data_IF_208666119037
#
_entry.id   IF_208666119037
#
_cell.length_a   1.000
_cell.length_b   1.000
_cell.length_c   1.000
_cell.angle_alpha   90.00
_cell.angle_beta   90.00
_cell.angle_gamma   90.00
#
_symmetry.space_group_name_H-M   'P 1'
#
loop_
_entity.id
_entity.type
_entity.pdbx_description
1 polymer ?
#
# COMPACT_ATOMS: atom_id res chain seq x y z
N UNK A 1 2.42 -5.30 23.99
CA UNK A 1 1.60 -5.41 23.30
C UNK A 1 1.28 -4.97 21.74
N UNK A 2 1.49 -5.95 20.84
CA UNK A 2 1.68 -5.02 19.48
C UNK A 2 0.21 -5.09 18.73
N UNK A 3 -0.91 -5.37 19.67
CA UNK A 3 -2.82 -4.67 19.02
C UNK A 3 -2.86 -3.43 19.12
N UNK A 4 -1.82 -2.52 20.17
CA UNK A 4 -2.36 -1.35 20.92
C UNK A 4 -1.46 -0.41 19.47
N UNK A 5 -0.80 -1.38 18.51
CA UNK A 5 -0.26 -0.12 17.63
C UNK A 5 -0.46 -0.24 16.11
N UNK A 6 -1.64 -1.02 15.87
CA UNK A 6 -2.38 -1.52 15.28
C UNK A 6 -3.96 -1.54 15.10
N UNK A 7 -4.61 -0.61 15.58
CA UNK A 7 -6.23 -1.00 15.83
C UNK A 7 -6.91 -1.41 14.82
N UNK A 8 -6.79 -1.22 13.44
CA UNK A 8 -6.87 -1.56 12.42
C UNK A 8 -5.99 -2.31 11.53
N UNK A 9 -6.10 -3.38 10.74
CA UNK A 9 -4.62 -3.96 9.74
C UNK A 9 -5.50 -3.54 8.85
N UNK A 10 -4.15 -2.80 8.03
CA UNK A 10 -4.25 -2.52 6.79
C UNK A 10 -3.54 -3.92 5.53
N UNK A 11 -5.00 -4.46 4.58
CA UNK A 11 -4.18 -5.66 3.92
C UNK A 11 -4.51 -5.28 2.50
N UNK A 12 -3.33 -5.95 1.53
CA UNK A 12 -3.22 -5.66 0.54
C UNK A 12 -3.45 -7.16 -0.31
N UNK A 13 -4.84 -7.71 -0.66
CA UNK A 13 -4.74 -8.67 -1.24
C UNK A 13 -4.86 -8.71 -2.72
N UNK A 14 -3.65 -9.64 -3.27
CA UNK A 14 -3.16 -9.24 -4.95
C UNK A 14 -4.04 -10.28 -5.86
N UNK A 15 -4.50 -9.63 -6.53
CA UNK A 15 -5.43 -10.57 -7.46
C UNK A 15 -4.50 -10.58 -8.71
N UNK A 16 -4.13 -9.35 -9.26
CA UNK A 16 -3.21 -9.64 -10.62
C UNK A 16 -2.47 -8.70 -10.75
N UNK A 17 -1.31 -8.19 -10.08
CA UNK A 17 -0.32 -7.78 -10.26
C UNK A 17 1.02 -8.45 -11.54
N UNK A 18 1.18 -7.81 -12.63
CA UNK A 18 2.11 -7.84 -13.40
C UNK A 18 3.72 -7.91 -13.14
N UNK A 19 3.76 -6.99 -12.21
CA UNK A 19 4.83 -6.47 -11.46
C UNK A 19 5.54 -7.68 -10.57
N UNK A 20 4.38 -8.64 -10.23
CA UNK A 20 4.71 -10.06 -9.32
C UNK A 20 5.57 -10.66 -10.33
N UNK A 21 4.72 -11.01 -11.57
CA UNK A 21 5.03 -12.15 -12.38
C UNK A 21 6.17 -12.26 -12.97
N UNK A 22 6.61 -10.91 -12.99
CA UNK A 22 7.69 -10.22 -13.90
C UNK A 22 9.35 -9.69 -13.56
N UNK A 23 8.92 -9.62 -11.86
CA UNK A 23 10.18 -9.46 -11.00
C UNK A 23 10.23 -7.49 -10.76
N UNK A 24 9.21 -7.34 -11.49
CA UNK A 24 9.15 -5.93 -11.10
C UNK A 24 8.90 -5.51 -9.57
N UNK A 25 9.80 -5.39 -8.71
CA UNK A 25 9.60 -5.31 -7.31
C UNK A 25 10.80 -4.77 -6.93
N UNK A 26 10.65 -3.48 -6.04
CA UNK A 26 12.17 -3.10 -5.75
C UNK A 26 11.81 -3.24 -4.00
N UNK A 27 12.80 -4.31 -3.48
CA UNK A 27 12.92 -4.61 -2.57
C UNK A 27 14.53 -4.43 -1.68
N UNK A 28 15.20 -3.41 -1.90
CA UNK A 28 16.22 -2.82 -1.43
C UNK A 28 16.45 -1.35 -1.08
N UNK A 29 15.28 -1.02 -0.69
CA UNK A 29 14.97 0.76 -0.32
C UNK A 29 14.56 0.72 1.00
N UNK A 30 14.81 1.94 1.83
CA UNK A 30 13.56 1.86 2.96
C UNK A 30 13.04 3.25 2.84
N UNK A 31 11.96 2.82 3.54
CA UNK A 31 10.34 4.02 3.31
C UNK A 31 11.11 5.23 4.02
N UNK A 32 10.84 6.44 3.53
CA UNK A 32 10.84 7.71 3.72
C UNK A 32 9.72 7.92 4.77
N UNK A 33 10.43 9.02 5.92
CA UNK A 33 9.47 9.33 7.29
C UNK A 33 8.45 9.80 6.71
N UNK A 34 8.04 10.01 5.72
CA UNK A 34 6.56 10.94 4.85
C UNK A 34 5.87 9.76 4.62
N UNK A 35 6.06 8.50 4.57
CA UNK A 35 5.49 7.29 4.66
C UNK A 35 4.71 6.60 6.22
N UNK A 36 5.32 6.92 7.16
CA UNK A 36 4.79 6.52 8.15
C UNK A 36 3.86 6.80 8.93
N UNK A 37 3.03 5.82 9.38
CA UNK A 37 2.33 5.97 9.97
C UNK A 37 2.57 5.77 11.68
N UNK A 38 2.51 7.10 12.47
CA UNK A 38 2.80 7.18 14.09
C UNK A 38 2.52 6.34 15.25
N UNK A 39 1.82 5.31 15.75
CA UNK A 39 1.49 4.85 17.13
C UNK A 39 2.31 4.96 17.91
N UNK A 40 2.13 5.72 19.09
CA UNK A 40 2.75 5.97 20.24
C UNK A 40 4.18 6.51 19.67
N UNK A 41 5.40 5.61 19.95
CA UNK A 41 6.51 6.05 19.54
C UNK A 41 7.35 5.53 18.58
N UNK A 42 6.68 4.30 18.03
CA UNK A 42 7.06 3.52 16.71
C UNK A 42 6.33 4.25 15.11
N UNK A 43 6.80 4.14 14.55
CA UNK A 43 6.65 4.16 13.03
C UNK A 43 6.68 3.63 12.11
N UNK A 44 5.55 3.19 11.43
CA UNK A 44 5.44 1.86 10.77
C UNK A 44 4.69 2.41 9.01
N UNK A 45 5.04 1.75 8.13
CA UNK A 45 4.26 1.87 6.83
C UNK A 45 3.35 0.55 6.71
N UNK A 46 2.30 0.59 6.39
CA UNK A 46 1.19 0.11 6.48
C UNK A 46 0.98 -0.75 4.60
N UNK A 47 0.52 -1.71 4.53
CA UNK A 47 0.59 -2.10 3.08
C UNK A 47 -0.73 -0.99 2.64
N UNK A 48 -0.45 -1.06 0.91
CA UNK A 48 -1.67 -0.75 0.00
C UNK A 48 -1.01 0.65 -0.11
N UNK A 49 -0.44 1.43 0.55
CA UNK A 49 0.41 2.91 0.31
C UNK A 49 0.75 2.74 -0.87
N UNK A 50 0.55 3.73 -1.71
CA UNK A 50 0.78 3.75 -3.01
C UNK A 50 2.16 4.74 -3.15
N UNK A 51 3.48 4.09 -3.83
CA UNK A 51 4.79 4.84 -3.60
C UNK A 51 5.41 4.93 -5.24
N UNK A 52 6.62 5.62 -5.13
CA UNK A 52 7.83 5.80 -5.97
C UNK A 52 8.89 6.14 -5.21
N UNK A 53 9.94 5.60 -6.37
CA UNK A 53 11.10 5.54 -5.73
C UNK A 53 11.45 7.23 -6.01
N UNK A 54 12.14 8.00 -4.87
CA UNK A 54 12.41 9.03 -4.36
C UNK A 54 14.33 9.42 -5.01
N UNK A 55 14.56 10.68 -5.35
CA UNK A 55 16.22 10.57 -5.98
C UNK A 55 16.98 10.17 -4.85
N UNK A 56 16.81 10.79 -3.77
CA UNK A 56 17.85 9.64 -2.64
C UNK A 56 18.16 8.53 -2.44
N UNK A 57 16.97 7.86 -2.98
CA UNK A 57 17.08 6.20 -2.97
C UNK A 57 15.98 5.84 -1.99
N UNK A 58 15.31 6.65 -1.19
CA UNK A 58 14.01 5.80 -0.61
C UNK A 58 13.19 6.05 -0.90
N UNK A 59 12.07 5.17 -0.53
CA UNK A 59 10.57 5.11 -1.03
C UNK A 59 9.79 6.24 -0.61
N UNK A 60 8.95 6.76 -1.43
CA UNK A 60 8.84 8.33 -0.82
C UNK A 60 7.22 8.30 -1.61
N UNK A 61 6.22 8.80 -0.42
CA UNK A 61 4.67 8.76 -1.36
C UNK A 61 4.22 9.35 -3.18
N UNK A 62 4.18 8.59 -3.63
CA UNK A 62 3.80 8.84 -5.04
C UNK A 62 4.21 10.24 -5.56
N UNK A 63 4.70 10.55 -5.97
CA UNK A 63 4.69 11.99 -6.60
C UNK A 63 4.48 12.02 -8.11
N UNK A 64 6.06 11.00 -8.83
CA UNK A 64 5.62 10.79 -10.51
C UNK A 64 6.87 9.75 -10.79
N UNK A 65 6.45 9.63 -12.26
CA UNK A 65 7.41 8.27 -12.66
C UNK A 65 6.32 6.75 -12.81
N UNK A 66 7.19 5.78 -12.29
CA UNK A 66 6.43 4.44 -12.32
C UNK A 66 5.97 4.72 -10.60
N UNK A 67 4.59 4.10 -10.74
CA UNK A 67 3.82 3.65 -9.34
C UNK A 67 3.82 2.66 -9.25
N UNK A 68 4.31 2.07 -7.61
CA UNK A 68 4.11 1.13 -7.01
C UNK A 68 3.08 0.89 -5.71
N UNK A 69 2.79 -0.25 -4.89
CA UNK A 69 1.99 -0.19 -3.99
C UNK A 69 2.64 -1.14 -3.31
N UNK A 70 3.11 -0.78 -1.93
CA UNK A 70 3.75 -1.13 -1.19
C UNK A 70 3.12 -1.97 -1.03
N UNK A 71 3.81 -3.52 -0.98
CA UNK A 71 3.03 -4.75 -0.56
C UNK A 71 4.20 -5.75 0.38
N UNK A 72 4.45 -5.65 1.57
CA UNK A 72 5.55 -6.63 2.81
C UNK A 72 4.88 -7.06 3.15
N UNK A 73 5.04 -8.83 2.65
CA UNK A 73 4.65 -9.68 3.37
C UNK A 73 5.77 -10.27 4.92
N UNK A 74 5.02 -10.26 5.99
CA UNK A 74 6.24 -10.47 6.97
C UNK A 74 5.48 -11.85 7.27
N UNK A 75 6.84 -13.15 7.26
CA UNK A 75 6.22 -14.00 8.14
C UNK A 75 7.18 -14.57 9.44
N UNK A 76 7.00 -14.05 10.49
CA UNK A 76 7.23 -13.96 11.63
C UNK A 76 6.66 -14.64 12.88
N UNK A 77 6.67 -16.31 12.66
CA UNK A 77 5.77 -16.72 14.25
C UNK A 77 6.75 -16.54 15.61
N UNK A 78 7.31 -15.81 15.53
CA UNK A 78 7.87 -16.00 16.83
C UNK A 78 6.80 -14.36 17.49
N UNK A 79 6.57 -13.74 16.54
CA UNK A 79 5.88 -12.35 17.34
C UNK A 79 4.69 -12.40 17.07
N UNK A 80 3.81 -11.47 18.02
CA UNK A 80 1.95 -11.30 16.96
C UNK A 80 1.72 -10.99 16.24
N UNK A 81 1.14 -11.78 15.40
CA UNK A 81 0.80 -11.77 14.08
C UNK A 81 0.45 -10.37 13.63
N UNK A 82 0.06 -9.70 14.38
CA UNK A 82 -0.44 -8.01 14.02
C UNK A 82 0.65 -7.34 13.60
N UNK A 83 1.90 -7.98 13.61
CA UNK A 83 2.92 -7.03 13.30
C UNK A 83 3.07 -7.16 11.56
N UNK A 84 2.26 -8.49 11.07
CA UNK A 84 2.66 -9.09 9.79
C UNK A 84 2.18 -7.83 8.61
N UNK A 85 1.46 -6.80 9.01
CA UNK A 85 1.19 -6.06 8.13
C UNK A 85 1.30 -4.62 8.46
N UNK A 86 2.16 -4.54 9.18
CA UNK A 86 2.86 -2.84 9.12
C UNK A 86 4.52 -3.36 9.49
N UNK A 87 5.27 -2.66 8.63
CA UNK A 87 6.64 -2.64 8.74
C UNK A 87 7.31 -0.99 9.51
N UNK A 88 8.65 -1.48 10.70
CA UNK A 88 8.87 -0.92 10.57
C UNK A 88 9.95 0.32 9.72
N UNK A 89 8.98 1.75 10.39
CA UNK A 89 10.15 3.03 9.31
C UNK A 89 11.33 3.96 10.24
N UNK A 90 12.44 2.74 10.01
CA UNK A 90 13.24 2.98 11.26
C UNK A 90 14.81 3.12 10.30
N UNK A 91 14.81 3.26 8.80
CA UNK A 91 16.15 3.76 8.21
C UNK A 91 17.07 2.26 8.02
N UNK A 92 16.50 1.51 8.64
CA UNK A 92 17.40 -0.15 8.24
C UNK A 92 16.54 -1.33 7.33
N UNK A 93 15.34 -0.86 7.84
CA UNK A 93 14.33 -2.31 7.63
C UNK A 93 13.79 -1.57 6.07
N UNK A 94 13.97 -2.58 4.99
CA UNK A 94 14.19 -2.98 3.47
C UNK A 94 12.53 -3.09 3.69
N UNK A 95 11.68 -2.50 2.42
CA UNK A 95 9.85 -2.58 2.26
C UNK A 95 10.38 -3.39 0.91
N UNK A 96 8.64 -4.07 0.69
CA UNK A 96 8.37 -4.58 -0.91
C UNK A 96 7.89 -3.56 -1.22
N UNK A 97 8.03 -3.48 -3.06
CA UNK A 97 6.74 -2.54 -3.50
C UNK A 97 7.10 -3.13 -4.92
N UNK A 98 5.75 -3.16 -5.25
CA UNK A 98 5.63 -3.81 -6.42
C UNK A 98 5.04 -2.91 -7.55
N UNK A 99 5.66 -2.82 -9.02
CA UNK A 99 5.38 -1.90 -9.69
C UNK A 99 3.90 -2.30 -10.52
N UNK A 100 3.02 -1.27 -10.93
CA UNK A 100 1.69 -1.15 -11.13
C UNK A 100 2.15 -0.83 -13.01
N UNK A 101 1.42 -1.76 -13.27
CA UNK A 101 0.72 -1.73 -14.76
C UNK A 101 -0.46 -1.51 -15.44
N UNK A 102 -1.37 -1.07 -16.24
CA UNK A 102 -2.46 -1.16 -16.70
C UNK A 102 -2.88 -2.30 -16.38
N UNK A 103 -3.91 -2.29 -16.04
CA UNK A 103 -4.55 -3.05 -16.14
C UNK A 103 -4.65 -4.16 -14.42
N UNK A 104 -3.64 -4.00 -13.92
CA UNK A 104 -3.34 -4.83 -12.92
C UNK A 104 -4.22 -3.96 -11.62
N UNK A 105 -4.87 -5.46 -11.10
CA UNK A 105 -5.58 -5.37 -9.79
C UNK A 105 -5.11 -6.12 -8.40
N UNK A 106 -5.78 -5.28 -7.42
CA UNK A 106 -5.51 -5.57 -6.02
C UNK A 106 -6.98 -5.05 -5.02
N UNK A 107 -7.00 -5.93 -4.08
CA UNK A 107 -7.98 -5.30 -3.23
C UNK A 107 -7.16 -4.96 -2.06
N UNK A 108 -8.01 -4.00 -1.46
CA UNK A 108 -7.08 -3.32 -0.24
C UNK A 108 -8.14 -2.68 1.14
N UNK A 109 -7.84 -2.64 1.98
CA UNK A 109 -8.50 -1.67 3.03
C UNK A 109 -8.07 0.09 2.88
N UNK A 110 -6.82 0.10 2.56
CA UNK A 110 -5.84 1.22 2.73
C UNK A 110 -6.42 2.32 2.15
N UNK A 111 -7.91 2.41 2.28
CA UNK A 111 -8.27 3.83 1.53
C UNK A 111 -8.62 4.94 2.01
N UNK A 112 -9.01 6.08 1.46
CA UNK A 112 -9.53 7.03 2.28
C UNK A 112 -11.23 7.07 1.85
N UNK A 113 -11.97 6.54 2.77
CA UNK A 113 -13.40 6.29 2.17
C UNK A 113 -13.77 7.69 1.47
N UNK A 114 -15.02 7.45 0.50
CA UNK A 114 -15.69 9.00 -0.33
C UNK A 114 -16.47 8.05 -1.04
N UNK A 115 -17.42 8.37 -1.79
CA UNK A 115 -18.29 7.95 -2.69
C UNK A 115 -17.91 8.20 -4.46
N UNK A 116 -18.24 7.40 -4.91
CA UNK A 116 -17.49 7.16 -6.36
C UNK A 116 -16.77 5.88 -6.71
N UNK A 117 -16.71 5.52 -8.18
CA UNK A 117 -15.87 4.21 -8.62
C UNK A 117 -14.42 4.77 -9.37
N UNK A 118 -13.31 5.34 -8.72
CA UNK A 118 -12.59 5.63 -9.23
C UNK A 118 -11.78 6.23 -8.10
N UNK A 119 -10.15 5.66 -7.77
CA UNK A 119 -9.33 5.89 -6.88
C UNK A 119 -8.40 7.55 -7.38
N UNK A 120 -8.24 8.60 -6.66
CA UNK A 120 -7.04 9.11 -7.43
C UNK A 120 -5.64 9.03 -5.43
N UNK A 121 -4.74 8.96 -6.49
CA UNK A 121 -3.82 9.20 -5.30
C UNK A 121 -3.23 10.25 -4.48
N UNK A 122 -3.56 10.54 -3.17
CA UNK A 122 -3.31 11.78 -2.70
C UNK A 122 -2.44 11.47 -1.38
N UNK A 123 -0.84 12.14 -1.66
CA UNK A 123 -0.02 11.54 -0.44
C UNK A 123 -0.11 10.24 -0.27
N UNK A 124 -0.07 9.40 -1.30
CA UNK A 124 0.40 7.89 -1.10
C UNK A 124 -1.01 7.01 -0.70
N UNK A 125 -2.30 8.06 -0.60
CA UNK A 125 -3.26 6.99 -0.86
C UNK A 125 -4.00 7.38 -1.49
N UNK A 126 -5.16 6.14 -1.46
CA UNK A 126 -5.92 6.01 -2.79
C UNK A 126 -7.04 6.68 -1.76
N UNK A 127 -7.71 7.63 -2.56
CA UNK A 127 -9.17 8.50 -2.11
C UNK A 127 -9.99 8.39 -3.19
N UNK A 128 -11.28 7.96 -2.44
CA UNK A 128 -12.28 7.17 -3.28
C UNK A 128 -13.08 8.48 -3.78
N UNK A 129 -13.10 9.29 -5.32
CA UNK A 129 -13.63 10.18 -5.93
C UNK A 129 -14.49 9.85 -7.14
N UNK A 130 -15.26 10.85 -7.43
CA UNK A 130 -16.60 9.85 -8.00
C UNK A 130 -16.39 11.02 -9.54
N UNK A 131 -15.11 11.90 -9.88
CA UNK A 131 -14.43 11.93 -11.44
C UNK A 131 -13.32 11.29 -11.33
N UNK A 132 -13.54 10.75 -12.77
CA UNK A 132 -12.10 9.95 -13.51
C UNK A 132 -10.52 10.71 -13.69
N UNK A 133 -11.17 12.23 -13.17
CA UNK A 133 -10.07 13.24 -13.98
C UNK A 133 -8.65 13.39 -12.82
N UNK A 134 -7.34 13.15 -13.14
CA UNK A 134 -6.53 12.34 -12.43
C UNK A 134 -6.57 11.03 -11.41
N UNK A 135 -7.79 10.23 -11.68
CA UNK A 135 -7.91 9.17 -11.27
C UNK A 135 -6.76 8.09 -11.73
N UNK A 136 -5.83 7.16 -10.94
CA UNK A 136 -4.83 6.38 -10.99
C UNK A 136 -5.60 5.09 -11.00
N UNK A 137 -6.58 4.63 -10.38
CA UNK A 137 -7.82 3.24 -10.04
C UNK A 137 -8.89 3.60 -10.92
N UNK A 138 -10.09 2.43 -10.52
CA UNK A 138 -11.48 2.36 -11.12
C UNK A 138 -11.22 1.19 -9.51
N UNK A 139 -12.52 2.03 -8.94
CA UNK A 139 -12.33 1.15 -7.67
C UNK A 139 -13.66 0.23 -7.62
N UNK A 140 -13.75 -0.77 -7.22
CA UNK A 140 -15.08 -1.79 -6.51
C UNK A 140 -14.98 -1.83 -5.12
N UNK A 141 -15.64 -2.07 -4.46
CA UNK A 141 -16.78 -2.07 -3.46
C UNK A 141 -16.22 -3.92 -3.32
N UNK A 142 -15.47 -4.43 -2.44
CA UNK A 142 -15.38 -6.00 -2.44
C UNK A 142 -15.28 -6.45 -0.81
N UNK A 143 -15.23 -7.60 -0.43
CA UNK A 143 -14.87 -8.10 0.79
C UNK A 143 -13.73 -8.79 0.84
N UNK A 144 -12.54 -8.36 1.34
CA UNK A 144 -11.30 -9.37 1.89
C UNK A 144 -11.54 -10.66 2.26
N UNK A 145 -10.25 -11.42 2.30
CA UNK A 145 -10.14 -12.63 2.75
C UNK A 145 -10.55 -12.71 4.44
N UNK A 146 -10.50 -11.55 5.24
CA UNK A 146 -10.79 -11.36 6.69
C UNK A 146 -11.99 -11.37 6.73
N UNK A 147 -12.87 -11.05 6.04
CA UNK A 147 -14.06 -10.62 5.91
C UNK A 147 -14.52 -8.90 5.97
N UNK A 148 -13.37 -8.35 5.96
CA UNK A 148 -13.72 -6.82 6.35
C UNK A 148 -14.14 -6.20 4.83
N UNK A 149 -14.65 -5.32 5.07
CA UNK A 149 -14.85 -4.15 3.83
C UNK A 149 -13.94 -3.79 3.11
N UNK A 150 -13.23 -3.93 1.59
CA UNK A 150 -12.78 -3.31 1.32
C UNK A 150 -12.96 -2.70 -0.25
N UNK A 151 -11.81 -2.60 -1.08
CA UNK A 151 -12.18 -1.95 -2.71
C UNK A 151 -11.14 -2.96 -3.23
N UNK A 152 -11.71 -3.02 -4.13
CA UNK A 152 -11.08 -4.03 -5.32
C UNK A 152 -10.51 -2.68 -6.16
N UNK A 153 -9.31 -2.28 -6.76
CA UNK A 153 -8.21 -1.61 -7.34
C UNK A 153 -7.85 -2.28 -8.61
N UNK A 154 -8.54 -1.15 -9.89
CA UNK A 154 -8.03 -1.16 -11.22
C UNK A 154 -6.93 -0.38 -11.79
N UNK A 155 -5.50 -0.50 -11.38
CA UNK A 155 -4.51 0.31 -12.33
C UNK A 155 -4.86 0.61 -13.64
N UNK A 156 -5.28 2.27 -14.18
CA UNK A 156 -5.89 2.54 -15.52
C UNK A 156 -4.44 3.54 -16.30
N UNK A 157 -3.19 3.51 -15.40
CA UNK A 157 -2.17 4.56 -16.02
C UNK A 157 -2.29 5.57 -15.41
#
# INVERSE_FOLDING_TARGET
MITKYLPTFKVVEVNNLTGLRNGHILSQFVADEALATTIGDNKFIENGVIVSLGKDGKIVPYANGTMFVHYTEELNTFIDELQYFAVPVDGDTYIRCIALYTGDTFTTNNVVAGEGSYGKVVDGKINIVNSAEGAAFIVKKSTLPNGEEGYECTYVG
#
